data_IF_555530602311
#
_entry.id   IF_555530602311
#
_cell.length_a   1.000
_cell.length_b   1.000
_cell.length_c   1.000
_cell.angle_alpha   90.00
_cell.angle_beta   90.00
_cell.angle_gamma   90.00
#
_symmetry.space_group_name_H-M   'P 1'
#
loop_
_entity.id
_entity.type
_entity.pdbx_description
1 polymer ?
#
# COMPACT_ATOMS: atom_id res chain seq x y z
N UNK A 1 -13.40 -1.89 -14.60
CA UNK A 1 -13.65 -2.80 -14.05
C UNK A 1 -13.33 -3.41 -13.69
N UNK A 2 -13.04 -4.50 -12.68
CA UNK A 2 -12.31 -5.56 -12.22
C UNK A 2 -13.25 -6.96 -12.12
N UNK A 3 -13.05 -8.10 -12.53
CA UNK A 3 -13.35 -9.62 -13.26
C UNK A 3 -14.02 -9.74 -11.80
N UNK A 4 -13.39 -9.50 -10.42
CA UNK A 4 -14.20 -9.75 -9.09
C UNK A 4 -13.66 -8.97 -8.11
N UNK A 5 -14.33 -9.37 -6.65
CA UNK A 5 -13.95 -8.70 -5.32
C UNK A 5 -12.66 -9.08 -4.66
N UNK A 6 -12.01 -9.97 -5.66
CA UNK A 6 -10.50 -10.55 -4.52
C UNK A 6 -9.25 -9.60 -5.17
N UNK A 7 -9.01 -8.94 -4.19
CA UNK A 7 -7.49 -8.07 -4.65
C UNK A 7 -6.24 -8.74 -3.64
N UNK A 8 -5.52 -8.91 -5.00
CA UNK A 8 -4.00 -9.51 -4.32
C UNK A 8 -3.53 -8.28 -4.10
N UNK A 9 -3.71 -7.95 -2.36
CA UNK A 9 -2.93 -7.11 -1.33
C UNK A 9 -1.24 -7.06 -2.18
N UNK A 10 -0.71 -5.47 -2.06
CA UNK A 10 0.94 -5.28 -1.90
C UNK A 10 1.31 -6.39 -0.95
N UNK A 11 2.79 -7.08 -1.13
CA UNK A 11 3.30 -7.89 -0.37
C UNK A 11 4.86 -7.89 -0.98
N UNK A 12 5.87 -7.09 -0.13
CA UNK A 12 7.08 -6.97 -0.52
C UNK A 12 8.17 -8.33 -0.44
N UNK A 13 8.26 -8.66 -1.99
CA UNK A 13 8.53 -9.96 -2.66
C UNK A 13 10.10 -10.19 -2.41
N UNK A 14 11.21 -9.29 -2.26
CA UNK A 14 12.28 -9.32 -1.40
C UNK A 14 13.57 -9.90 -2.51
N UNK A 15 12.46 -10.14 -3.89
CA UNK A 15 13.27 -10.84 -5.04
C UNK A 15 13.63 -9.49 -5.95
N UNK A 16 13.96 -8.52 -6.17
CA UNK A 16 14.54 -7.39 -6.75
C UNK A 16 16.26 -7.67 -7.15
N UNK A 17 16.59 -7.59 -8.29
CA UNK A 17 18.28 -7.49 -8.03
C UNK A 17 19.03 -6.41 -8.51
N UNK A 18 19.13 -5.60 -7.53
CA UNK A 18 19.62 -4.68 -7.84
C UNK A 18 18.87 -3.42 -8.02
N UNK A 19 17.70 -3.62 -7.59
CA UNK A 19 16.61 -2.62 -7.77
C UNK A 19 15.74 -2.74 -9.21
N UNK A 20 16.01 -4.20 -9.79
CA UNK A 20 15.05 -4.48 -10.83
C UNK A 20 14.40 -5.71 -10.64
N UNK A 21 13.54 -5.61 -11.58
CA UNK A 21 12.57 -6.59 -11.81
C UNK A 21 12.98 -7.95 -12.38
N UNK A 22 13.12 -9.33 -11.32
CA UNK A 22 13.44 -10.18 -12.16
C UNK A 22 12.31 -11.18 -12.58
N UNK A 23 12.54 -12.38 -13.27
CA UNK A 23 11.74 -13.41 -13.83
C UNK A 23 11.11 -14.03 -12.35
N UNK A 24 11.61 -13.95 -11.30
CA UNK A 24 10.36 -14.69 -10.17
C UNK A 24 8.95 -13.62 -10.20
N UNK A 25 9.54 -11.88 -10.14
CA UNK A 25 8.56 -10.50 -10.10
C UNK A 25 7.17 -11.29 -11.14
N UNK A 26 8.00 -11.58 -12.30
CA UNK A 26 6.84 -12.00 -13.49
C UNK A 26 6.32 -13.25 -13.35
N UNK A 27 6.67 -13.79 -12.61
CA UNK A 27 5.95 -15.34 -12.08
C UNK A 27 4.89 -14.90 -10.84
N UNK A 28 5.20 -14.39 -10.24
CA UNK A 28 4.69 -13.80 -8.71
C UNK A 28 2.87 -13.34 -9.56
N UNK A 29 3.52 -12.40 -10.24
CA UNK A 29 1.99 -11.49 -11.06
C UNK A 29 1.34 -12.63 -11.96
N UNK A 30 1.64 -13.10 -12.84
CA UNK A 30 1.32 -14.14 -13.83
C UNK A 30 0.35 -15.57 -13.11
N UNK A 31 0.95 -15.91 -11.80
CA UNK A 31 0.39 -16.48 -11.53
C UNK A 31 -0.84 -16.53 -10.44
N UNK A 32 -0.46 -15.12 -10.17
CA UNK A 32 -1.80 -14.03 -9.14
C UNK A 32 -2.78 -14.53 -10.40
N UNK A 33 -2.86 -14.08 -11.72
CA UNK A 33 -3.91 -13.57 -12.23
C UNK A 33 -4.39 -14.45 -13.32
N UNK A 34 -3.43 -16.15 -12.96
CA UNK A 34 -3.21 -16.82 -13.95
C UNK A 34 -4.69 -17.58 -12.80
N UNK A 35 -4.30 -17.12 -11.43
CA UNK A 35 -4.95 -17.65 -10.13
C UNK A 35 -6.34 -17.21 -10.32
N UNK A 36 -6.84 -16.07 -11.34
CA UNK A 36 -7.92 -15.40 -10.66
C UNK A 36 -8.30 -14.27 -10.22
N UNK A 37 -7.37 -13.58 -9.42
CA UNK A 37 -7.55 -12.70 -8.96
C UNK A 37 -7.77 -11.00 -9.74
N UNK A 38 -8.61 -10.12 -9.25
CA UNK A 38 -9.93 -9.83 -9.81
C UNK A 38 -8.59 -8.26 -10.21
N UNK A 39 -8.31 -7.72 -8.80
CA UNK A 39 -7.31 -6.74 -9.40
C UNK A 39 -6.03 -7.47 -8.09
N UNK A 40 -4.46 -6.74 -9.06
CA UNK A 40 -3.28 -7.08 -8.69
C UNK A 40 -2.94 -6.32 -7.59
N UNK A 41 -2.42 -5.97 -6.93
CA UNK A 41 -1.24 -4.74 -6.52
C UNK A 41 0.08 -4.98 -5.77
N UNK A 42 1.27 -4.79 -6.92
CA UNK A 42 2.53 -4.76 -7.05
C UNK A 42 3.04 -4.92 -5.40
N UNK A 43 3.63 -5.57 -4.87
CA UNK A 43 4.96 -5.30 -3.93
C UNK A 43 5.10 -3.85 -3.58
N UNK A 44 5.49 -2.88 -2.83
CA UNK A 44 5.99 -1.76 -2.69
C UNK A 44 7.13 -1.76 -3.22
N UNK A 45 6.93 -0.73 -4.58
CA UNK A 45 8.22 -0.33 -5.29
C UNK A 45 8.49 1.19 -4.81
N UNK A 46 9.95 1.49 -4.68
CA UNK A 46 10.78 2.77 -4.13
C UNK A 46 10.61 3.53 -5.64
N UNK A 47 9.79 5.12 -4.93
CA UNK A 47 9.91 6.05 -6.12
C UNK A 47 11.28 6.35 -6.78
N UNK A 48 12.38 6.11 -6.08
CA UNK A 48 13.35 6.28 -6.52
C UNK A 48 14.34 5.50 -5.89
N UNK A 49 15.69 5.58 -6.62
CA UNK A 49 16.76 4.84 -6.20
C UNK A 49 17.38 4.92 -4.63
N UNK A 50 16.89 5.86 -4.07
CA UNK A 50 17.71 6.04 -2.83
C UNK A 50 16.11 6.41 -1.69
N UNK A 51 14.81 5.78 -2.32
CA UNK A 51 14.01 5.85 -1.31
C UNK A 51 13.31 4.74 -0.88
N UNK A 52 13.95 3.62 -1.31
CA UNK A 52 13.86 1.93 -0.80
C UNK A 52 14.29 1.62 0.61
N UNK A 53 14.07 0.42 1.01
CA UNK A 53 14.58 -0.38 1.95
C UNK A 53 15.20 -1.33 2.12
N UNK A 54 15.96 -1.29 1.11
CA UNK A 54 17.00 -2.53 0.65
C UNK A 54 17.04 -2.81 -0.22
N UNK A 55 18.56 -3.40 -1.05
CA UNK A 55 18.16 -4.13 -2.13
C UNK A 55 17.64 -5.50 -3.07
N UNK A 56 16.73 -5.92 -2.16
CA UNK A 56 15.56 -6.73 -2.09
C UNK A 56 14.53 -5.93 -2.94
N UNK A 57 14.43 -4.52 -3.04
CA UNK A 57 13.27 -3.96 -3.67
C UNK A 57 13.12 -2.79 -5.02
N UNK A 58 12.35 -3.16 -5.71
CA UNK A 58 12.25 -2.87 -7.27
C UNK A 58 12.08 -0.61 -6.78
N UNK A 59 13.22 -0.19 -7.78
CA UNK A 59 12.86 1.16 -7.46
C UNK A 59 12.65 1.50 -9.11
N UNK A 60 11.70 2.24 -9.32
CA UNK A 60 11.20 2.81 -10.44
C UNK A 60 12.25 3.80 -11.38
N UNK A 61 13.32 4.43 -11.29
CA UNK A 61 14.23 4.79 -11.86
C UNK A 61 15.13 4.16 -12.55
N UNK A 62 15.52 2.63 -12.49
CA UNK A 62 16.11 2.00 -13.40
C UNK A 62 15.99 2.06 -14.83
N UNK A 63 16.93 1.87 -15.56
CA UNK A 63 17.03 2.22 -17.02
C UNK A 63 16.45 0.30 -17.30
N UNK A 64 15.40 0.49 -18.16
CA UNK A 64 14.96 -0.73 -18.58
C UNK A 64 13.26 -0.89 -17.91
N UNK A 65 13.08 0.33 -17.02
CA UNK A 65 11.66 -0.27 -15.72
C UNK A 65 10.71 -0.78 -16.74
N UNK A 66 10.00 0.60 -17.83
CA UNK A 66 9.18 0.31 -19.15
C UNK A 66 9.12 -0.93 -19.28
N UNK A 67 9.94 -1.58 -20.05
CA UNK A 67 10.24 -2.64 -20.68
C UNK A 67 9.83 -3.70 -19.31
N UNK A 68 10.36 -3.55 -18.29
CA UNK A 68 10.85 -4.91 -17.89
C UNK A 68 8.88 -4.91 -17.10
N UNK A 69 7.98 -3.73 -16.47
CA UNK A 69 7.23 -3.50 -15.59
C UNK A 69 5.93 -3.84 -17.59
N UNK A 70 6.27 -3.62 -18.09
CA UNK A 70 5.57 -4.02 -19.96
C UNK A 70 5.19 -5.15 -19.57
N UNK A 71 6.10 -6.30 -19.42
CA UNK A 71 6.24 -7.38 -19.55
C UNK A 71 5.12 -8.12 -18.66
N UNK A 72 5.72 -7.39 -17.70
CA UNK A 72 4.72 -8.16 -16.38
C UNK A 72 2.94 -7.61 -16.92
N UNK A 73 2.75 -6.78 -16.81
CA UNK A 73 1.50 -6.12 -17.64
C UNK A 73 0.66 -6.79 -18.88
N UNK A 74 1.93 -6.76 -19.81
CA UNK A 74 1.63 -8.09 -20.89
C UNK A 74 0.85 -9.44 -20.48
N UNK A 75 2.02 -9.96 -19.92
CA UNK A 75 1.55 -11.61 -18.62
C UNK A 75 -0.07 -11.39 -17.88
N UNK A 76 -0.25 -10.16 -17.34
CA UNK A 76 -1.60 -10.33 -16.73
C UNK A 76 -2.52 -10.62 -17.19
N UNK A 77 -2.57 -9.00 -18.05
CA UNK A 77 -3.51 -8.71 -19.22
C UNK A 77 -3.84 -9.92 -20.15
N UNK A 78 -3.36 -10.96 -20.20
CA UNK A 78 -3.91 -12.52 -20.93
C UNK A 78 -4.65 -13.10 -19.71
N UNK A 79 -5.05 -12.73 -18.82
CA UNK A 79 -6.20 -12.99 -18.03
C UNK A 79 -7.13 -11.74 -17.58
N UNK A 80 -8.15 -12.14 -17.20
CA UNK A 80 -9.13 -11.01 -17.38
C UNK A 80 -8.66 -10.13 -15.44
N UNK A 81 -7.54 -10.21 -15.34
CA UNK A 81 -7.14 -9.34 -14.37
C UNK A 81 -6.67 -7.86 -14.53
N UNK A 82 -6.07 -6.93 -13.39
CA UNK A 82 -6.06 -5.46 -13.55
C UNK A 82 -4.49 -5.56 -12.37
N UNK A 83 -3.84 -4.64 -12.89
CA UNK A 83 -2.27 -4.57 -12.25
C UNK A 83 -2.16 -2.81 -11.87
N UNK A 84 -2.13 -2.86 -10.19
CA UNK A 84 -1.26 -1.55 -10.31
C UNK A 84 -0.29 -1.47 -9.48
N UNK A 85 0.43 -0.60 -9.12
CA UNK A 85 1.78 -0.47 -8.80
C UNK A 85 1.59 -0.17 -7.52
N UNK A 86 2.10 -0.44 -6.15
CA UNK A 86 2.30 0.17 -5.10
C UNK A 86 3.29 0.88 -5.05
N UNK A 87 3.45 2.48 -5.02
CA UNK A 87 4.10 3.63 -5.29
C UNK A 87 4.16 3.80 -3.19
N UNK A 88 6.00 3.83 -3.29
CA UNK A 88 6.08 3.84 -1.69
C UNK A 88 7.63 4.72 -1.27
N UNK A 89 8.10 5.41 -0.26
CA UNK A 89 9.16 5.65 0.24
C UNK A 89 9.65 5.13 1.55
N UNK A 90 10.41 4.80 1.47
CA UNK A 90 10.80 4.16 2.95
C UNK A 90 10.68 4.59 4.41
N UNK A 91 11.22 5.68 4.37
CA UNK A 91 11.62 6.85 5.42
C UNK A 91 12.42 6.05 6.41
N UNK A 92 11.55 6.04 7.57
CA UNK A 92 12.39 5.20 8.61
C UNK A 92 12.32 3.93 8.95
N UNK A 93 12.08 3.35 7.54
CA UNK A 93 12.31 1.58 7.70
C UNK A 93 13.35 1.48 6.87
N UNK A 94 13.89 2.28 6.34
CA UNK A 94 15.08 2.09 5.20
C UNK A 94 16.02 1.16 5.65
N UNK A 95 16.46 0.43 5.19
CA UNK A 95 18.63 0.01 5.49
C UNK A 95 19.13 0.75 5.48
N UNK A 96 19.62 1.77 6.46
CA UNK A 96 20.86 2.25 6.83
C UNK A 96 21.93 2.07 6.07
N UNK A 97 21.87 0.77 6.01
CA UNK A 97 23.60 0.60 5.46
C UNK A 97 23.68 0.34 4.16
N UNK A 98 22.63 1.32 3.10
CA UNK A 98 22.64 0.99 1.83
C UNK A 98 22.42 2.74 1.62
N UNK A 99 22.76 3.69 2.33
CA UNK A 99 23.39 4.70 1.42
C UNK A 99 21.57 5.53 0.99
N UNK A 100 20.54 4.80 1.20
CA UNK A 100 19.33 5.23 1.06
C UNK A 100 19.21 6.55 2.30
N UNK A 101 17.73 7.40 1.53
CA UNK A 101 17.32 8.21 2.26
C UNK A 101 17.30 8.24 3.57
N UNK A 102 17.65 9.21 4.88
CA UNK A 102 17.12 9.16 6.18
C UNK A 102 16.72 10.16 7.22
N UNK A 103 15.09 10.57 6.12
CA UNK A 103 14.35 11.15 7.03
C UNK A 103 13.04 10.74 7.40
N UNK A 104 12.77 11.25 8.25
CA UNK A 104 10.80 11.00 8.61
C UNK A 104 10.10 12.79 8.79
N UNK A 105 9.20 12.16 9.16
CA UNK A 105 8.44 13.79 9.36
C UNK A 105 9.25 14.25 10.26
N UNK A 106 9.72 13.52 11.83
CA UNK A 106 10.31 14.26 12.99
C UNK A 106 11.99 13.43 13.37
N UNK A 107 12.91 13.56 13.71
CA UNK A 107 13.75 12.87 14.13
C UNK A 107 13.51 11.28 15.18
N UNK A 108 13.61 10.59 14.04
CA UNK A 108 13.58 9.39 15.27
C UNK A 108 14.54 8.12 15.17
N UNK A 109 14.77 7.89 16.26
CA UNK A 109 15.93 7.30 16.92
C UNK A 109 15.24 5.43 16.25
N UNK A 110 16.17 4.87 15.22
CA UNK A 110 15.90 3.40 15.17
C UNK A 110 16.94 2.80 16.13
N UNK A 111 16.72 1.22 15.77
CA UNK A 111 17.95 0.07 16.08
C UNK A 111 19.36 0.45 15.92
N UNK A 112 20.09 0.00 16.53
CA UNK A 112 21.59 0.51 16.44
C UNK A 112 22.30 2.53 16.86
N UNK A 113 21.03 3.02 17.58
CA UNK A 113 21.72 4.62 17.60
C UNK A 113 21.50 5.42 16.83
N UNK A 114 21.23 5.22 15.27
CA UNK A 114 21.45 5.93 14.15
C UNK A 114 19.67 6.78 14.73
N UNK A 115 20.10 8.04 14.34
CA UNK A 115 19.04 8.77 14.00
C UNK A 115 18.26 9.77 12.90
N UNK A 116 17.55 9.22 12.04
CA UNK A 116 16.65 9.87 10.69
C UNK A 116 16.65 11.24 11.19
N UNK A 117 16.66 12.15 10.57
CA UNK A 117 15.92 14.10 10.71
C UNK A 117 15.28 13.86 10.28
N UNK A 118 14.55 14.90 10.78
CA UNK A 118 13.47 15.50 10.66
C UNK A 118 13.42 16.21 8.60
N UNK A 119 12.79 15.69 8.14
CA UNK A 119 12.98 16.29 6.41
C UNK A 119 12.55 17.60 6.53
N UNK A 120 13.84 17.83 5.69
CA UNK A 120 13.68 19.42 4.86
C UNK A 120 12.60 19.91 3.93
N UNK A 121 12.21 21.00 3.50
CA UNK A 121 11.56 20.79 2.39
C UNK A 121 11.80 20.92 1.15
N UNK A 122 12.85 20.86 1.10
CA UNK A 122 13.48 20.57 -0.33
C UNK A 122 13.22 19.06 -0.44
N UNK A 123 13.81 18.09 0.92
CA UNK A 123 13.44 16.25 0.61
C UNK A 123 11.87 16.34 0.08
N UNK A 124 11.34 16.92 1.19
CA UNK A 124 9.86 17.13 1.13
C UNK A 124 9.44 17.20 -1.07
N UNK A 125 9.80 18.39 -1.38
CA UNK A 125 9.48 18.85 -2.35
C UNK A 125 10.08 17.72 -3.36
N UNK A 126 11.07 17.01 -3.56
CA UNK A 126 12.05 16.07 -4.14
C UNK A 126 10.73 14.85 -4.44
N UNK A 127 10.38 14.28 -3.24
CA UNK A 127 9.24 12.98 -2.96
C UNK A 127 8.35 13.54 -3.42
N UNK A 128 7.38 14.62 -3.72
CA UNK A 128 6.39 14.75 -4.17
C UNK A 128 6.66 14.85 -5.40
N UNK A 129 8.19 15.34 -5.80
CA UNK A 129 8.06 15.13 -7.84
C UNK A 129 8.13 13.67 -7.71
N UNK A 130 9.48 12.55 -6.99
CA UNK A 130 9.66 11.44 -7.67
C UNK A 130 8.43 10.78 -7.41
N UNK A 131 7.14 10.88 -6.48
CA UNK A 131 5.53 10.07 -6.77
C UNK A 131 5.29 10.54 -8.71
N UNK A 132 5.18 11.83 -8.40
CA UNK A 132 5.18 12.12 -9.63
C UNK A 132 5.27 11.11 -11.48
N UNK A 133 6.94 11.45 -11.13
CA UNK A 133 8.00 10.28 -12.25
C UNK A 133 7.49 9.03 -11.85
N UNK A 134 7.51 8.39 -11.12
CA UNK A 134 7.16 7.18 -10.85
C UNK A 134 5.81 7.06 -11.44
N UNK A 135 4.87 7.58 -10.65
CA UNK A 135 2.99 6.97 -11.33
C UNK A 135 3.44 7.66 -12.83
N UNK A 136 3.78 8.12 -13.32
CA UNK A 136 3.85 8.63 -14.74
C UNK A 136 4.57 7.30 -15.43
N UNK A 137 5.59 6.34 -15.08
CA UNK A 137 6.56 5.52 -15.54
C UNK A 137 5.49 4.23 -15.64
N UNK A 138 4.53 4.03 -14.66
CA UNK A 138 3.52 3.03 -14.38
C UNK A 138 2.82 3.39 -15.21
N UNK A 139 1.90 4.22 -15.86
CA UNK A 139 1.38 4.63 -16.81
C UNK A 139 1.53 4.20 -17.82
N UNK A 140 3.04 4.48 -18.22
CA UNK A 140 3.84 3.81 -19.50
C UNK A 140 4.39 3.09 -19.94
N UNK A 141 3.84 2.27 -18.65
CA UNK A 141 4.34 0.78 -18.94
C UNK A 141 2.92 0.02 -19.04
N UNK A 142 1.62 1.13 -19.11
CA UNK A 142 0.40 0.07 -19.40
C UNK A 142 -0.03 -0.40 -17.84
N UNK A 143 0.66 -0.45 -16.83
CA UNK A 143 -0.44 -0.31 -15.68
C UNK A 143 -1.51 0.09 -15.29
N UNK A 144 -2.55 -0.72 -14.80
CA UNK A 144 -4.06 0.16 -15.03
C UNK A 144 -4.11 1.03 -13.79
N UNK A 145 -3.22 1.37 -13.11
CA UNK A 145 -3.36 2.27 -12.25
C UNK A 145 -2.26 2.46 -11.29
N UNK A 146 -2.01 3.33 -10.02
CA UNK A 146 -1.36 3.10 -8.75
C UNK A 146 -1.55 3.31 -7.43
N UNK A 147 -0.83 2.41 -6.54
CA UNK A 147 -1.48 2.66 -5.28
C UNK A 147 -0.49 3.55 -4.39
N UNK A 148 -0.73 4.33 -4.05
CA UNK A 148 0.14 5.72 -2.83
C UNK A 148 0.35 4.46 -1.39
N UNK A 149 0.70 4.13 -1.19
CA UNK A 149 1.85 3.86 0.24
C UNK A 149 1.76 4.79 1.53
N UNK A 150 0.53 4.86 1.98
CA UNK A 150 0.24 5.72 3.61
C UNK A 150 -0.08 4.49 4.69
N UNK A 151 0.69 3.69 4.92
CA UNK A 151 0.73 2.77 6.19
C UNK A 151 1.68 2.17 6.64
N UNK A 152 1.76 1.58 7.83
CA UNK A 152 2.50 0.46 8.43
C UNK A 152 4.25 1.33 8.93
N UNK A 153 4.33 2.69 8.94
CA UNK A 153 5.05 3.17 9.32
C UNK A 153 6.40 3.54 8.48
N UNK A 154 5.83 3.55 6.89
CA UNK A 154 6.50 4.06 5.74
C UNK A 154 6.59 5.83 6.37
N UNK A 155 7.42 6.41 5.06
CA UNK A 155 7.03 7.66 5.44
C UNK A 155 6.21 8.63 5.86
N UNK A 156 4.93 8.41 5.12
CA UNK A 156 4.18 9.03 4.91
C UNK A 156 2.89 8.63 6.24
N UNK A 157 3.21 7.15 6.94
CA UNK A 157 2.58 7.42 7.92
C UNK A 157 3.17 7.94 9.15
N UNK A 158 4.41 8.55 9.28
CA UNK A 158 5.46 9.02 10.12
C UNK A 158 4.63 10.74 10.21
N UNK A 159 3.99 11.00 8.83
CA UNK A 159 4.09 12.34 8.91
C UNK A 159 2.24 12.40 9.10
N UNK A 160 1.35 11.53 8.86
CA UNK A 160 -0.02 11.37 9.50
C UNK A 160 -0.37 10.96 10.97
N UNK A 161 0.77 10.17 11.53
CA UNK A 161 0.76 9.57 12.86
C UNK A 161 1.10 10.87 13.91
N UNK A 162 0.53 10.68 14.81
CA UNK A 162 1.02 11.78 15.64
C UNK A 162 1.97 11.08 16.60
N UNK A 163 2.09 9.85 16.64
CA UNK A 163 3.25 9.19 17.43
C UNK A 163 4.30 9.59 16.99
N UNK A 164 4.66 9.53 15.45
CA UNK A 164 5.79 10.00 14.51
C UNK A 164 5.47 11.50 14.81
N UNK A 165 5.00 12.24 14.45
CA UNK A 165 5.04 13.17 13.95
C UNK A 165 5.05 14.72 14.78
N UNK A 166 6.09 15.18 15.59
CA UNK A 166 6.50 16.48 15.95
C UNK A 166 6.99 17.64 15.99
N UNK A 167 6.36 18.10 14.67
CA UNK A 167 6.51 18.90 13.46
C UNK A 167 6.14 20.25 14.51
N UNK A 168 6.59 21.39 14.26
CA UNK A 168 5.70 22.56 14.65
C UNK A 168 5.44 23.87 13.25
N UNK A 169 5.79 22.66 12.23
CA UNK A 169 5.38 23.82 10.53
C UNK A 169 4.15 23.56 10.58
N UNK A 170 3.82 24.18 9.05
CA UNK A 170 2.81 23.57 8.17
C UNK A 170 2.71 22.08 8.05
N UNK A 171 3.54 21.14 8.09
CA UNK A 171 3.47 19.82 8.25
C UNK A 171 3.12 18.97 9.57
N UNK A 172 3.09 19.39 10.57
CA UNK A 172 2.62 18.80 11.86
C UNK A 172 1.27 19.51 13.01
N UNK A 173 1.31 18.75 13.87
CA UNK A 173 0.20 19.56 14.26
C UNK A 173 -1.22 19.01 14.49
N UNK A 174 -1.89 19.73 13.44
CA UNK A 174 -3.43 18.65 13.61
C UNK A 174 -3.39 18.21 12.44
N UNK A 175 -4.29 17.27 12.17
CA UNK A 175 -4.89 16.32 11.24
C UNK A 175 -4.59 16.95 9.82
N UNK A 176 -5.17 18.32 9.48
CA UNK A 176 -5.07 19.25 8.20
C UNK A 176 -2.91 19.41 8.08
N UNK A 177 -2.97 19.61 8.75
CA UNK A 177 -1.16 19.75 8.31
C UNK A 177 -0.72 18.13 8.16
N UNK A 178 -0.51 17.46 9.19
CA UNK A 178 -0.09 16.08 9.03
C UNK A 178 -0.37 15.69 7.86
N UNK A 179 -1.80 15.83 6.76
CA UNK A 179 -1.88 15.07 5.81
C UNK A 179 -1.60 16.10 4.46
N UNK A 180 -1.06 16.97 4.62
CA UNK A 180 -0.55 17.60 3.73
C UNK A 180 0.38 17.12 2.77
N UNK A 181 1.65 16.58 3.41
CA UNK A 181 2.74 15.84 2.39
C UNK A 181 1.76 14.93 1.29
N UNK A 182 0.60 14.02 1.95
CA UNK A 182 -0.07 13.47 1.17
C UNK A 182 -1.00 13.91 0.57
N UNK A 183 -1.13 14.82 0.14
CA UNK A 183 -2.15 15.41 -0.56
C UNK A 183 -1.39 16.11 -1.78
N UNK A 184 -0.25 17.09 -1.34
CA UNK A 184 0.81 17.49 -2.28
C UNK A 184 1.16 16.35 -2.96
N UNK A 185 1.12 14.89 -2.73
CA UNK A 185 1.95 13.50 -3.57
C UNK A 185 0.58 13.41 -4.32
N UNK A 186 -0.38 13.65 -3.77
CA UNK A 186 -1.62 13.17 -4.54
C UNK A 186 -1.93 13.77 -5.43
N UNK A 187 -1.77 15.45 -5.17
CA UNK A 187 -1.81 16.10 -6.56
C UNK A 187 -0.73 15.94 -7.61
N UNK A 188 0.14 15.48 -7.20
CA UNK A 188 1.35 15.49 -8.09
C UNK A 188 1.71 14.04 -9.18
N UNK A 189 0.74 13.10 -9.03
CA UNK A 189 0.67 11.95 -9.23
C UNK A 189 -0.74 11.63 -9.84
N UNK A 190 -1.70 12.28 -9.59
CA UNK A 190 -3.22 13.23 -10.75
C UNK A 190 -2.81 14.10 -11.45
N UNK A 191 -1.36 14.88 -11.43
CA UNK A 191 -1.20 15.98 -12.73
C UNK A 191 -0.26 14.98 -13.33
N UNK A 192 0.36 13.99 -13.35
CA UNK A 192 0.97 13.20 -13.95
C UNK A 192 0.32 12.18 -15.01
N UNK A 193 -0.50 11.64 -14.49
CA UNK A 193 -1.41 10.19 -15.00
C UNK A 193 -2.45 11.17 -15.50
N UNK A 194 -3.31 12.21 -15.06
CA UNK A 194 -4.29 12.44 -15.78
C UNK A 194 -5.38 12.15 -14.70
N UNK A 195 -6.64 12.84 -15.00
CA UNK A 195 -8.03 12.90 -14.26
C UNK A 195 -8.45 10.88 -14.46
N UNK A 196 -7.84 10.59 -15.45
CA UNK A 196 -9.07 8.78 -16.02
C UNK A 196 -8.07 7.82 -15.52
N UNK A 197 -7.09 8.47 -14.72
CA UNK A 197 -5.81 6.83 -14.65
C UNK A 197 -6.44 6.87 -13.20
N UNK A 198 -6.09 5.86 -12.62
CA UNK A 198 -7.02 4.78 -11.05
C UNK A 198 -5.63 5.32 -10.13
N UNK A 199 -6.01 6.26 -9.29
CA UNK A 199 -5.37 6.55 -8.37
C UNK A 199 -5.84 5.34 -6.82
N UNK A 200 -5.13 4.68 -6.18
CA UNK A 200 -5.75 4.14 -5.25
C UNK A 200 -4.84 4.40 -3.89
N UNK A 201 -5.15 4.48 -2.57
CA UNK A 201 -4.34 4.56 -1.48
C UNK A 201 -4.60 3.89 -0.77
N UNK A 202 -3.49 2.96 -0.07
CA UNK A 202 -3.20 2.00 1.08
C UNK A 202 -3.28 2.94 2.18
N UNK A 203 -3.90 3.07 3.55
CA UNK A 203 -3.83 3.22 4.54
C UNK A 203 -4.24 3.09 5.87
N UNK A 204 -3.41 3.60 6.76
CA UNK A 204 -3.81 2.91 7.91
C UNK A 204 -4.07 3.88 8.97
N UNK A 205 -5.78 3.07 9.40
CA UNK A 205 -6.65 3.94 10.21
C UNK A 205 -6.17 3.73 11.83
N UNK A 206 -5.31 2.64 11.88
CA UNK A 206 -4.93 3.13 13.41
C UNK A 206 -3.41 2.32 13.08
N UNK A 207 -2.65 3.04 14.06
CA UNK A 207 -1.14 2.35 14.11
C UNK A 207 -0.79 1.46 15.51
N UNK A 208 -1.93 1.34 15.97
CA UNK A 208 -2.36 0.48 17.06
C UNK A 208 -1.29 0.46 18.12
N UNK A 209 -0.76 1.96 18.43
CA UNK A 209 0.07 2.19 19.58
C UNK A 209 -0.95 3.54 20.42
N UNK A 210 -0.88 4.07 21.62
CA UNK A 210 -1.45 4.86 22.58
C UNK A 210 -1.75 5.84 22.40
N UNK A 211 -0.78 6.79 21.49
CA UNK A 211 -0.77 8.08 20.67
C UNK A 211 -1.06 7.98 19.17
N UNK A 212 -1.89 6.74 18.49
CA UNK A 212 -1.98 6.73 16.84
C UNK A 212 -2.49 7.85 16.57
N UNK A 213 -3.33 8.03 15.18
CA UNK A 213 -4.19 8.41 14.77
C UNK A 213 -5.08 7.81 14.79
N UNK A 214 -6.60 8.42 14.70
CA UNK A 214 -7.64 8.33 14.97
C UNK A 214 -8.49 7.47 13.83
N UNK A 215 -9.37 6.88 13.87
CA UNK A 215 -10.49 6.61 12.80
C UNK A 215 -10.57 7.59 12.06
N UNK A 216 -11.16 8.79 13.04
CA UNK A 216 -12.31 9.80 12.59
C UNK A 216 -11.04 10.46 11.63
N UNK A 217 -10.05 10.37 12.17
CA UNK A 217 -8.57 11.44 10.97
C UNK A 217 -8.67 10.78 10.21
N UNK A 218 -8.56 9.62 10.15
CA UNK A 218 -8.09 8.65 8.78
C UNK A 218 -9.49 9.08 7.77
N UNK A 219 -10.58 8.98 8.76
CA UNK A 219 -11.66 9.33 7.89
C UNK A 219 -11.85 10.23 6.87
N UNK A 220 -11.59 11.63 8.05
CA UNK A 220 -11.47 12.89 7.15
C UNK A 220 -10.26 12.89 5.79
N UNK A 221 -9.12 12.27 6.08
CA UNK A 221 -8.32 12.33 5.35
C UNK A 221 -8.74 11.80 3.97
N UNK A 222 -9.54 10.30 3.97
CA UNK A 222 -10.37 9.84 2.99
C UNK A 222 -11.64 10.68 2.59
N UNK A 223 -12.19 11.31 3.25
CA UNK A 223 -12.69 12.41 2.35
C UNK A 223 -12.33 12.99 1.78
N UNK A 224 -11.55 14.41 1.88
CA UNK A 224 -10.84 14.68 1.46
C UNK A 224 -9.74 14.44 0.00
N UNK A 225 -9.58 13.44 0.32
CA UNK A 225 -9.17 12.71 -0.78
C UNK A 225 -10.06 12.23 -2.00
N UNK A 226 -11.50 11.83 -1.63
CA UNK A 226 -12.48 11.83 -2.35
C UNK A 226 -13.00 12.43 -3.22
N UNK A 227 -13.07 14.11 -2.48
CA UNK A 227 -13.17 15.19 -3.06
C UNK A 227 -11.89 15.47 -4.42
N UNK A 228 -11.34 15.32 -4.27
CA UNK A 228 -10.08 15.44 -5.09
C UNK A 228 -9.73 14.13 -6.10
N UNK A 229 -10.79 13.39 -6.23
CA UNK A 229 -11.02 12.27 -7.11
C UNK A 229 -10.25 11.01 -6.96
N UNK A 230 -9.94 11.06 -5.92
CA UNK A 230 -9.36 9.26 -5.87
C UNK A 230 -10.00 8.22 -5.72
N UNK A 231 -9.86 6.65 -6.26
CA UNK A 231 -10.68 5.70 -7.09
C UNK A 231 -10.66 4.72 -6.27
N UNK A 232 -9.55 4.18 -5.05
CA UNK A 232 -9.84 3.00 -4.18
C UNK A 232 -9.34 3.72 -3.26
N UNK A 233 -9.88 3.09 -1.84
CA UNK A 233 -8.62 2.87 -0.76
C UNK A 233 -9.08 1.50 0.16
N UNK A 234 -7.67 1.11 -0.22
CA UNK A 234 -7.30 -0.13 1.10
C UNK A 234 -7.23 0.45 2.24
N UNK A 235 -7.88 -0.51 3.15
CA UNK A 235 -8.37 -0.12 4.51
C UNK A 235 -7.06 -1.25 5.17
N UNK A 236 -6.18 -0.55 6.38
CA UNK A 236 -5.06 -1.58 7.00
C UNK A 236 -4.69 -0.71 8.59
N UNK A 237 -3.50 -1.57 8.99
CA UNK A 237 -3.64 -0.68 10.38
C UNK A 237 -2.63 -1.38 10.59
N UNK A 238 -1.69 -0.69 12.13
CA UNK A 238 -0.49 -0.94 12.95
C UNK A 238 0.85 -0.41 11.92
N UNK A 239 1.54 -0.66 12.61
CA UNK A 239 3.02 -0.01 12.33
C UNK A 239 4.60 -1.18 12.36
N UNK A 240 5.56 -1.10 12.17
CA UNK A 240 6.24 -2.07 12.05
C UNK A 240 7.88 -0.72 12.25
N UNK A 241 7.85 0.11 12.64
CA UNK A 241 8.83 1.30 12.50
C UNK A 241 9.17 1.31 14.08
N UNK A 242 8.95 0.90 14.85
CA UNK A 242 9.87 0.96 16.18
C UNK A 242 9.23 -0.29 16.60
N UNK A 243 9.66 -1.10 17.70
CA UNK A 243 9.49 -2.29 18.72
C UNK A 243 8.40 -2.49 19.55
N UNK A 244 6.76 -1.29 19.40
CA UNK A 244 5.93 -1.57 19.89
C UNK A 244 5.35 -2.26 19.87
N UNK A 245 5.29 -3.51 19.16
CA UNK A 245 4.13 -4.35 18.89
C UNK A 245 3.39 -4.55 17.84
N UNK A 246 3.03 -3.48 17.48
CA UNK A 246 2.04 -3.08 16.83
C UNK A 246 2.11 -3.65 15.18
N UNK A 247 1.84 -5.00 15.47
CA UNK A 247 2.02 -5.51 13.87
C UNK A 247 0.86 -5.24 12.75
N UNK A 248 1.82 -4.70 11.85
CA UNK A 248 0.50 -4.65 10.42
C UNK A 248 0.76 -5.98 10.01
N UNK A 249 1.13 -6.95 10.32
CA UNK A 249 1.01 -8.47 9.81
C UNK A 249 0.75 -9.38 10.75
N UNK A 250 -0.57 -8.90 11.80
CA UNK A 250 -1.03 -10.12 12.23
C UNK A 250 -1.15 -11.05 12.10
N UNK A 251 -1.01 -11.96 12.78
CA UNK A 251 -1.25 -13.88 13.04
C UNK A 251 -2.26 -14.12 13.79
N UNK A 252 -3.54 -15.39 12.74
CA UNK A 252 -4.66 -15.17 13.42
C UNK A 252 -4.26 -16.46 14.78
N UNK A 253 -4.57 -16.46 15.82
CA UNK A 253 -4.04 -17.59 16.66
C UNK A 253 -5.59 -18.62 16.83
N UNK A 254 -5.83 -19.48 17.56
CA UNK A 254 -6.57 -20.05 17.47
C UNK A 254 -8.08 -19.71 18.33
N UNK A 255 -9.19 -19.56 18.11
CA UNK A 255 -10.05 -18.62 18.51
C UNK A 255 -9.92 -17.45 17.94
N UNK A 256 -8.77 -16.75 17.41
CA UNK A 256 -8.95 -15.58 16.65
C UNK A 256 -9.73 -15.41 15.42
N UNK A 257 -10.72 -13.92 15.77
CA UNK A 257 -11.72 -13.32 14.67
C UNK A 257 -11.08 -13.33 13.25
N UNK A 258 -11.23 -13.60 12.12
CA UNK A 258 -11.19 -12.81 10.63
C UNK A 258 -11.00 -11.69 10.73
N UNK A 259 -10.51 -11.23 9.55
CA UNK A 259 -10.89 -9.56 9.22
C UNK A 259 -10.52 -8.33 10.85
N UNK A 260 -8.86 -8.50 10.99
CA UNK A 260 -8.69 -7.71 11.96
C UNK A 260 -8.86 -6.40 11.79
N UNK A 261 -9.01 -5.91 10.49
CA UNK A 261 -8.90 -4.63 10.42
C UNK A 261 -10.38 -4.37 9.55
N UNK A 262 -11.39 -4.73 9.83
CA UNK A 262 -12.68 -5.22 9.24
C UNK A 262 -13.54 -3.89 9.64
N UNK A 263 -13.46 -3.45 10.91
CA UNK A 263 -14.39 -2.51 11.42
C UNK A 263 -13.54 -1.09 11.35
N UNK A 264 -12.62 -0.68 10.73
CA UNK A 264 -11.84 0.28 10.40
C UNK A 264 -12.65 0.28 8.84
N UNK A 265 -12.09 -0.71 8.19
CA UNK A 265 -12.86 -0.38 6.83
C UNK A 265 -14.38 -0.34 6.79
N UNK A 266 -15.24 -1.04 7.12
CA UNK A 266 -16.41 -0.70 7.65
C UNK A 266 -16.75 0.63 7.61
N UNK A 267 -15.95 1.57 8.46
CA UNK A 267 -16.56 2.80 8.74
C UNK A 267 -16.31 3.48 7.70
N UNK A 268 -14.95 3.44 7.01
CA UNK A 268 -14.98 3.77 5.64
C UNK A 268 -15.70 3.46 4.76
N UNK A 269 -16.08 2.55 4.23
CA UNK A 269 -17.22 1.87 3.57
C UNK A 269 -18.44 2.40 3.68
N UNK A 270 -19.20 2.86 4.56
CA UNK A 270 -20.10 2.84 5.29
C UNK A 270 -20.39 4.45 4.64
N UNK A 271 -19.62 5.36 4.94
CA UNK A 271 -18.99 6.80 4.82
C UNK A 271 -18.89 7.44 3.59
N UNK A 272 -17.82 6.71 2.32
CA UNK A 272 -17.03 7.06 1.39
C UNK A 272 -18.17 6.60 0.34
N UNK A 273 -18.51 7.43 -1.05
CA UNK A 273 -19.06 6.73 -2.12
C UNK A 273 -17.99 6.15 -2.87
N UNK A 274 -16.56 6.30 -2.54
CA UNK A 274 -15.76 5.62 -3.61
C UNK A 274 -15.44 4.09 -3.20
N UNK A 275 -14.97 2.79 -3.59
CA UNK A 275 -14.48 1.53 -3.84
C UNK A 275 -13.63 1.88 -2.42
N UNK A 276 -14.22 0.54 -1.28
CA UNK A 276 -13.23 0.41 -0.38
C UNK A 276 -13.09 -1.03 0.53
N UNK A 277 -11.91 -1.38 0.35
CA UNK A 277 -11.34 -2.79 0.55
C UNK A 277 -10.93 -3.05 2.34
N UNK A 278 -11.02 -4.02 2.62
CA UNK A 278 -10.67 -4.37 3.78
C UNK A 278 -8.92 -5.47 3.89
N UNK A 279 -7.85 -5.57 3.95
CA UNK A 279 -7.44 -6.25 4.21
C UNK A 279 -6.76 -6.85 5.81
N UNK A 280 -6.50 -8.04 6.16
CA UNK A 280 -6.22 -8.07 7.52
C UNK A 280 -6.43 -9.58 7.71
N UNK A 281 -6.04 -10.70 8.15
CA UNK A 281 -6.28 -12.18 8.38
C UNK A 281 -7.57 -12.78 7.82
N UNK A 282 -8.26 -12.69 6.79
CA UNK A 282 -8.98 -13.48 5.49
C UNK A 282 -8.75 -14.84 5.08
N UNK A 283 -9.24 -15.46 5.47
CA UNK A 283 -8.70 -17.03 5.08
C UNK A 283 -10.36 -18.17 4.56
N UNK A 284 -11.34 -17.31 5.05
CA UNK A 284 -12.68 -18.43 4.68
C UNK A 284 -13.17 -17.76 3.53
N UNK A 285 -13.46 -18.91 2.78
CA UNK A 285 -13.92 -17.80 2.02
C UNK A 285 -16.10 -17.98 1.93
N UNK A 286 -16.34 -18.74 3.18
CA UNK A 286 -17.29 -18.03 3.48
C UNK A 286 -17.89 -16.86 4.33
N UNK A 287 -16.75 -16.42 4.75
CA UNK A 287 -16.61 -15.35 5.65
C UNK A 287 -16.58 -14.10 5.00
N UNK A 288 -15.65 -14.53 3.67
CA UNK A 288 -15.41 -12.92 3.02
C UNK A 288 -17.38 -13.15 1.91
N UNK A 289 -17.99 -13.92 1.69
CA UNK A 289 -19.03 -13.64 0.88
C UNK A 289 -19.69 -13.33 1.64
N UNK A 290 -20.36 -13.92 3.19
CA UNK A 290 -20.92 -13.05 4.01
C UNK A 290 -20.82 -11.80 4.14
N UNK A 291 -19.01 -10.75 4.39
CA UNK A 291 -18.95 -9.39 4.52
C UNK A 291 -19.06 -8.89 3.18
N UNK A 292 -18.99 -9.42 1.91
CA UNK A 292 -19.15 -8.74 0.69
C UNK A 292 -20.63 -8.69 0.16
N UNK A 293 -21.54 -9.66 0.79
CA UNK A 293 -22.87 -9.40 0.20
C UNK A 293 -23.95 -9.11 1.68
N UNK A 294 -23.36 -8.50 3.20
CA UNK A 294 -23.97 -7.83 3.85
C UNK A 294 -23.52 -6.78 4.42
N UNK A 295 -22.29 -6.41 3.70
CA UNK A 295 -21.74 -4.70 4.08
C UNK A 295 -21.32 -4.18 3.01
N UNK A 296 -21.37 -2.63 2.54
CA UNK A 296 -20.70 -1.58 2.01
C UNK A 296 -19.47 -2.07 1.20
N UNK A 297 -18.87 -3.35 1.78
CA UNK A 297 -17.28 -3.05 1.66
C UNK A 297 -17.34 -3.49 -0.14
N UNK A 298 -16.55 -2.63 -0.76
CA UNK A 298 -16.25 -3.35 -2.51
C UNK A 298 -15.78 -4.50 -2.52
N UNK A 299 -14.55 -5.04 -2.21
CA UNK A 299 -13.73 -5.83 -1.99
C UNK A 299 -12.62 -6.50 -0.89
N UNK A 300 -12.26 -7.59 -0.63
CA UNK A 300 -11.35 -7.94 0.08
C UNK A 300 -9.93 -8.08 -0.21
N UNK A 301 -8.96 -7.73 0.22
CA UNK A 301 -7.72 -8.20 0.15
C UNK A 301 -6.86 -8.91 0.89
N UNK A 302 -6.11 -9.41 0.21
CA UNK A 302 -5.55 -10.86 0.43
C UNK A 302 -3.64 -10.69 0.24
N UNK A 303 -3.14 -11.19 1.53
CA UNK A 303 -1.54 -10.80 1.30
C UNK A 303 -0.96 -12.05 1.32
N UNK A 304 -0.62 -12.71 2.22
CA UNK A 304 -0.64 -14.01 2.72
C UNK A 304 -0.69 -15.22 2.14
N UNK A 305 -1.94 -14.82 2.03
CA UNK A 305 -3.27 -16.37 1.64
C UNK A 305 -2.43 -16.58 0.42
N UNK A 306 -2.37 -15.30 -0.72
CA UNK A 306 -2.32 -15.71 -2.49
C UNK A 306 -0.74 -15.63 -2.18
N UNK A 307 0.14 -15.17 -1.75
CA UNK A 307 1.97 -15.73 -1.89
C UNK A 307 1.62 -17.49 -1.60
N UNK A 308 1.19 -18.13 -0.37
CA UNK A 308 1.27 -19.41 -0.48
C UNK A 308 0.36 -20.05 -1.41
N UNK A 309 -0.82 -19.62 -1.73
CA UNK A 309 -1.88 -20.22 -2.69
C UNK A 309 -2.70 -18.91 -3.92
N UNK A 310 -1.48 -18.87 -4.70
CA UNK A 310 -1.98 -18.10 -6.00
C UNK A 310 -3.43 -18.23 -6.56
N UNK A 311 -3.75 -19.44 -6.41
CA UNK A 311 -5.09 -20.21 -7.64
C UNK A 311 -6.41 -19.91 -6.58
N UNK A 312 -6.07 -19.46 -5.28
CA UNK A 312 -7.55 -19.26 -4.31
C UNK A 312 -8.66 -18.53 -4.85
N UNK A 313 -8.61 -17.48 -5.71
CA UNK A 313 -10.54 -17.22 -5.92
C UNK A 313 -10.54 -18.32 -7.35
N UNK A 314 -9.86 -18.93 -8.04
CA UNK A 314 -10.49 -19.94 -8.76
C UNK A 314 -10.65 -21.12 -8.08
N UNK A 315 -10.39 -21.48 -6.71
CA UNK A 315 -10.57 -22.87 -6.06
C UNK A 315 -11.62 -22.36 -5.32
N UNK A 316 -12.18 -21.48 -4.90
CA UNK A 316 -13.19 -20.71 -3.75
C UNK A 316 -14.75 -20.89 -4.83
N UNK A 317 -13.97 -20.91 -6.46
CA UNK A 317 -15.63 -20.89 -6.65
C UNK A 317 -16.30 -22.62 -7.00
N UNK A 318 -15.26 -23.33 -6.47
CA UNK A 318 -15.76 -24.86 -6.30
C UNK A 318 -15.56 -25.46 -5.06
N UNK A 319 -14.67 -24.81 -3.98
CA UNK A 319 -14.69 -25.50 -2.52
C UNK A 319 -14.70 -24.28 -1.66
N UNK A 320 -15.03 -24.05 -0.15
CA UNK A 320 -15.47 -23.67 0.42
C UNK A 320 -13.96 -24.07 1.57
N UNK A 321 -13.24 -24.38 1.25
CA UNK A 321 -11.83 -24.49 2.12
C UNK A 321 -11.18 -23.39 2.31
N UNK A 322 -10.90 -23.13 3.28
CA UNK A 322 -10.14 -22.32 4.18
C UNK A 322 -8.83 -22.32 3.61
N UNK A 323 -7.56 -20.72 3.03
CA UNK A 323 -6.68 -20.93 2.44
C UNK A 323 -5.81 -21.12 3.91
N UNK A 324 -4.99 -22.58 3.38
CA UNK A 324 -3.60 -22.90 4.12
C UNK A 324 -2.77 -22.06 4.89
N UNK A 325 -2.83 -21.17 4.67
CA UNK A 325 -1.91 -19.62 5.07
C UNK A 325 -2.91 -19.39 6.67
N UNK A 326 -1.42 -18.99 7.83
CA UNK A 326 -2.12 -19.00 9.00
C UNK A 326 -1.78 -17.37 9.15
#
# INVERSE_FOLDING_TARGET
MISNRIVKSAMFEYCANQGRITDQHRQIYEDAARGGCGLIITGMEAISSTAGNGPGMIHTEYDGYLEDMSSIVSKVHQYSSRIFVQLQHAGPRTDWKSGYDRFASSPIKVADGIIYHAATKDELAKVVHDFGVAARKCKLAGCDGVQIHAAHGFLLTTFLSPHFNKRADEYGGPIENRSRLLFEIYDSVRNAVGVDYPIALKLSFSDLVSDSSTPEEMLWVCKELEKKGIDFIEVSSGISADNSGASCSPVLRNGDREGKFLESALLGSDTLEIPVSSVGCYRSPDFIEHILSSTSLTAISLGRPLVREADLPNKWRTSNEKAACI
#
